data_IF_783946643742
#
_entry.id   IF_783946643742
#
_cell.length_a   1.000
_cell.length_b   1.000
_cell.length_c   1.000
_cell.angle_alpha   90.00
_cell.angle_beta   90.00
_cell.angle_gamma   90.00
#
_symmetry.space_group_name_H-M   'P 1'
#
loop_
_entity.id
_entity.type
_entity.pdbx_description
1 polymer ?
#
# COMPACT_ATOMS: atom_id res chain seq x y z
N UNK A 1 -51.21 16.84 4.70
CA UNK A 1 -49.67 16.65 5.08
C UNK A 1 -48.77 15.44 4.25
N UNK A 2 -48.16 15.09 3.23
CA UNK A 2 -47.73 14.40 2.32
C UNK A 2 -46.34 14.13 2.52
N UNK A 3 -45.56 13.50 2.59
CA UNK A 3 -44.17 13.05 2.48
C UNK A 3 -43.68 12.62 1.02
N UNK A 4 -43.08 13.46 0.31
CA UNK A 4 -42.36 13.03 -0.80
C UNK A 4 -40.73 12.80 -0.45
N UNK A 5 -40.89 11.23 -1.25
CA UNK A 5 -38.77 11.60 -1.43
C UNK A 5 -38.55 11.51 -2.03
N UNK A 6 -37.15 12.36 -2.99
CA UNK A 6 -36.54 12.46 -3.84
C UNK A 6 -34.91 11.83 -3.57
N UNK A 7 -35.17 10.66 -4.41
CA UNK A 7 -33.85 9.95 -4.91
C UNK A 7 -33.27 9.82 -5.88
N UNK A 8 -32.06 10.32 -6.40
CA UNK A 8 -31.28 10.69 -7.74
C UNK A 8 -30.02 9.73 -7.28
N UNK A 9 -29.27 9.37 -8.81
CA UNK A 9 -28.20 8.34 -8.50
C UNK A 9 -27.03 9.47 -8.48
N UNK A 10 -26.16 9.19 -7.25
CA UNK A 10 -24.89 10.06 -7.15
C UNK A 10 -25.58 11.29 -5.77
N UNK A 11 -26.66 11.26 -5.51
CA UNK A 11 -27.59 12.27 -4.48
C UNK A 11 -27.95 11.26 -3.28
N UNK A 12 -27.73 12.10 -2.09
CA UNK A 12 -28.17 11.98 -1.13
C UNK A 12 -29.73 11.63 -1.05
N UNK A 13 -30.83 10.46 -0.77
CA UNK A 13 -32.19 10.82 -0.39
C UNK A 13 -32.53 12.06 -0.08
N UNK A 14 -33.17 12.64 0.05
CA UNK A 14 -34.21 13.38 0.71
C UNK A 14 -35.73 13.45 1.09
N UNK A 15 -35.95 13.59 1.86
CA UNK A 15 -37.53 13.86 2.50
C UNK A 15 -37.99 15.12 2.83
N UNK A 16 -39.53 15.01 2.17
CA UNK A 16 -39.95 16.86 2.13
C UNK A 16 -41.22 16.80 2.48
N UNK A 17 -41.67 17.59 3.69
CA UNK A 17 -42.92 17.27 4.08
C UNK A 17 -44.02 18.15 3.43
N UNK A 18 -44.80 18.18 2.25
CA UNK A 18 -45.64 19.15 2.17
C UNK A 18 -46.87 18.95 2.29
N UNK A 19 -47.78 20.53 2.25
CA UNK A 19 -49.35 20.32 2.40
C UNK A 19 -49.86 20.36 1.10
N UNK A 20 -50.71 19.19 1.56
CA UNK A 20 -51.70 19.26 -0.06
C UNK A 20 -53.18 19.62 0.45
N UNK A 21 -53.82 21.02 -0.47
CA UNK A 21 -53.34 21.19 -1.79
C UNK A 21 -52.02 22.75 -1.76
N UNK A 22 -51.28 22.14 -2.78
CA UNK A 22 -49.93 23.31 -2.21
C UNK A 22 -50.11 24.08 -3.83
N UNK A 23 -49.87 25.27 -4.69
CA UNK A 23 -50.25 25.67 -5.84
C UNK A 23 -48.65 26.06 -5.72
N UNK A 24 -47.75 25.86 -5.06
CA UNK A 24 -46.28 26.72 -5.15
C UNK A 24 -45.35 25.58 -6.00
N UNK A 25 -44.61 25.56 -6.58
CA UNK A 25 -43.52 25.14 -7.26
C UNK A 25 -42.63 24.47 -6.09
N UNK A 26 -42.28 24.10 -5.43
CA UNK A 26 -41.40 22.95 -5.02
C UNK A 26 -39.85 23.01 -5.42
N UNK A 27 -38.69 23.28 -4.98
CA UNK A 27 -37.61 23.26 -5.24
C UNK A 27 -36.40 22.64 -4.39
N UNK A 28 -36.17 21.35 -4.47
CA UNK A 28 -35.53 20.26 -3.87
C UNK A 28 -34.24 20.44 -4.18
N UNK A 29 -33.59 20.88 -3.32
CA UNK A 29 -31.86 20.91 -3.48
C UNK A 29 -31.53 19.56 -2.79
N UNK A 30 -30.87 18.82 -3.94
CA UNK A 30 -29.83 17.47 -3.04
C UNK A 30 -28.44 17.62 -3.52
N UNK A 31 -28.11 17.30 -2.06
CA UNK A 31 -26.49 17.06 -1.78
C UNK A 31 -25.74 15.78 -2.14
N UNK A 32 -25.59 16.02 -3.48
CA UNK A 32 -24.04 15.22 -4.05
C UNK A 32 -23.17 13.88 -2.92
N UNK A 33 -23.49 13.05 -3.06
CA UNK A 33 -23.21 12.29 -2.23
C UNK A 33 -21.66 11.35 -3.34
N UNK A 34 -20.78 11.73 -2.30
CA UNK A 34 -19.66 11.07 -3.29
C UNK A 34 -19.01 9.73 -2.06
N UNK A 35 -19.75 8.58 -3.25
CA UNK A 35 -19.03 7.80 -2.28
C UNK A 35 -17.38 7.69 -2.54
N UNK A 36 -16.52 7.67 -2.05
CA UNK A 36 -15.30 6.91 -2.06
C UNK A 36 -15.78 5.62 -1.55
N UNK A 37 -15.18 4.72 -2.73
CA UNK A 37 -15.39 3.69 -3.11
C UNK A 37 -13.57 3.13 -2.44
N UNK A 38 -14.20 2.44 -1.04
CA UNK A 38 -12.45 2.13 -0.52
C UNK A 38 -12.11 1.39 -1.61
N UNK A 39 -10.68 1.67 -1.99
CA UNK A 39 -9.88 1.10 -2.74
C UNK A 39 -9.87 0.05 -3.05
N UNK A 40 -10.62 -0.99 -3.82
CA UNK A 40 -10.63 -2.23 -4.15
C UNK A 40 -9.60 -2.64 -4.71
N UNK A 41 -8.60 -3.02 -4.06
CA UNK A 41 -7.28 -3.48 -4.35
C UNK A 41 -7.76 -4.69 -5.42
N UNK A 42 -7.63 -4.62 -6.71
CA UNK A 42 -7.79 -5.45 -7.13
C UNK A 42 -6.40 -6.24 -7.34
N UNK A 43 -6.51 -6.63 -6.64
CA UNK A 43 -5.03 -7.96 -6.67
C UNK A 43 -5.34 -8.34 -7.59
N UNK A 44 -5.74 -8.42 -8.67
CA UNK A 44 -6.19 -9.25 -9.96
C UNK A 44 -4.87 -9.34 -10.87
N UNK A 45 -3.56 -9.74 -10.56
CA UNK A 45 -3.33 -10.59 -11.54
C UNK A 45 -4.04 -12.11 -11.95
N UNK A 46 -4.90 -11.94 -13.03
CA UNK A 46 -5.52 -13.08 -13.66
C UNK A 46 -4.75 -14.18 -14.06
N UNK A 47 -3.67 -14.31 -13.21
CA UNK A 47 -2.94 -15.69 -13.43
C UNK A 47 -2.25 -16.31 -11.90
N UNK A 48 -3.25 -15.57 -10.86
CA UNK A 48 -2.86 -16.36 -9.57
C UNK A 48 -3.60 -17.40 -8.94
N UNK A 49 -3.63 -18.61 -10.30
CA UNK A 49 -3.89 -19.57 -9.93
C UNK A 49 -2.84 -20.59 -9.32
N UNK A 50 -3.27 -20.41 -7.37
CA UNK A 50 -2.35 -21.09 -6.83
C UNK A 50 -1.30 -20.55 -5.94
N UNK A 51 -1.28 -18.78 -5.77
CA UNK A 51 -0.04 -18.04 -5.40
C UNK A 51 -0.71 -17.18 -4.35
N UNK A 52 -1.92 -17.62 -4.00
CA UNK A 52 -2.38 -16.59 -2.66
C UNK A 52 -1.55 -16.82 -1.25
N UNK A 53 -1.21 -17.39 -1.17
CA UNK A 53 -0.14 -17.73 0.25
C UNK A 53 1.07 -17.14 -0.02
N UNK A 54 1.94 -17.15 -1.11
CA UNK A 54 3.37 -16.67 -1.45
C UNK A 54 3.41 -15.23 -1.57
N UNK A 55 2.34 -14.52 -1.75
CA UNK A 55 2.68 -13.06 -1.75
C UNK A 55 1.98 -12.44 -0.51
N UNK A 56 2.58 -11.61 -0.01
CA UNK A 56 2.38 -10.80 1.29
C UNK A 56 2.22 -9.47 0.50
N UNK A 57 0.82 -8.81 0.47
CA UNK A 57 0.75 -7.58 0.72
C UNK A 57 0.81 -6.60 1.47
N UNK A 58 1.54 -5.80 2.15
CA UNK A 58 2.15 -4.86 3.36
C UNK A 58 1.14 -3.45 2.85
N UNK A 59 0.45 -2.44 3.77
CA UNK A 59 0.80 -1.18 3.56
C UNK A 59 1.26 -0.46 4.43
N UNK A 60 2.00 0.55 3.86
CA UNK A 60 2.89 1.61 4.35
C UNK A 60 2.54 1.37 6.08
N UNK A 61 0.89 2.23 6.46
CA UNK A 61 0.64 1.80 7.49
C UNK A 61 1.61 0.68 8.50
N UNK A 62 1.31 -0.40 8.08
CA UNK A 62 1.36 -1.47 8.25
C UNK A 62 2.80 -1.42 8.67
N UNK A 63 3.60 -0.70 8.11
CA UNK A 63 5.16 -1.16 8.37
C UNK A 63 5.71 -0.01 9.14
N UNK A 64 4.69 0.93 9.14
CA UNK A 64 5.28 2.22 10.21
C UNK A 64 4.64 1.60 12.07
N UNK A 65 3.77 0.83 12.14
CA UNK A 65 3.02 0.39 12.91
C UNK A 65 3.98 -0.91 13.54
N UNK A 66 4.24 -1.95 12.52
CA UNK A 66 5.41 -3.01 13.21
C UNK A 66 6.20 -2.28 14.08
N UNK A 67 6.17 -2.95 15.76
CA UNK A 67 7.34 -2.68 16.91
C UNK A 67 8.57 -2.67 16.09
N UNK A 68 9.32 -3.36 15.30
CA UNK A 68 10.36 -3.75 15.01
C UNK A 68 10.89 -3.00 14.39
N UNK A 69 10.38 -2.34 12.98
CA UNK A 69 10.63 -1.80 11.49
C UNK A 69 11.36 -0.83 12.00
N UNK A 70 10.74 0.19 13.04
CA UNK A 70 11.21 2.23 13.50
C UNK A 70 10.55 2.32 11.95
N UNK A 71 9.63 2.06 10.70
CA UNK A 71 9.07 2.37 9.48
C UNK A 71 10.29 2.33 8.62
N UNK A 72 11.06 1.23 8.74
CA UNK A 72 11.95 0.51 7.36
C UNK A 72 11.14 -0.87 7.13
N UNK A 73 10.91 -0.27 5.44
CA UNK A 73 10.47 -1.59 5.26
C UNK A 73 10.94 -3.09 5.16
N UNK A 74 12.16 -2.74 4.74
CA UNK A 74 13.09 -4.29 5.22
C UNK A 74 12.92 -4.60 6.35
N UNK A 75 13.15 -4.10 7.56
CA UNK A 75 12.63 -4.55 9.07
C UNK A 75 11.41 -4.88 9.17
N UNK A 76 10.63 -4.60 8.50
CA UNK A 76 8.86 -5.14 8.78
C UNK A 76 8.91 -6.31 7.83
N UNK A 77 9.79 -6.94 7.20
CA UNK A 77 9.55 -8.03 6.19
C UNK A 77 9.90 -9.21 7.15
N UNK A 78 11.02 -8.88 8.06
CA UNK A 78 11.80 -9.54 8.97
C UNK A 78 10.54 -10.31 9.80
N UNK A 79 9.51 -9.77 10.29
CA UNK A 79 8.92 -10.67 10.93
C UNK A 79 7.83 -11.40 9.75
N UNK A 80 7.96 -11.92 8.46
CA UNK A 80 7.37 -12.75 8.09
C UNK A 80 8.19 -14.06 7.81
N UNK A 81 6.76 -15.50 7.71
CA UNK A 81 7.74 -16.21 7.79
C UNK A 81 8.49 -16.76 6.46
N UNK A 82 10.09 -17.38 7.03
CA UNK A 82 10.89 -17.86 5.74
C UNK A 82 11.74 -16.29 5.54
N UNK A 83 11.75 -15.58 6.31
CA UNK A 83 12.49 -14.33 6.14
C UNK A 83 13.81 -14.44 7.28
N UNK A 84 15.14 -14.64 6.92
CA UNK A 84 16.13 -14.55 8.00
C UNK A 84 16.74 -13.41 8.51
N UNK A 85 17.40 -13.40 9.53
CA UNK A 85 17.99 -12.23 9.97
C UNK A 85 19.36 -13.26 9.88
N UNK A 86 20.49 -12.40 8.89
CA UNK A 86 21.70 -12.67 9.40
C UNK A 86 22.79 -11.62 9.78
N UNK A 87 23.41 -12.27 11.33
CA UNK A 87 24.09 -11.62 11.72
C UNK A 87 23.46 -10.02 12.22
N UNK A 88 24.33 -8.93 12.54
CA UNK A 88 23.35 -7.55 12.30
C UNK A 88 23.39 -6.62 11.41
N UNK A 89 23.16 -7.77 10.22
CA UNK A 89 23.25 -6.98 9.00
C UNK A 89 21.64 -6.63 8.49
N UNK A 90 21.29 -5.84 8.43
CA UNK A 90 19.54 -5.76 8.32
C UNK A 90 18.68 -5.83 6.71
N UNK A 91 20.30 -6.59 5.57
CA UNK A 91 19.70 -7.11 4.52
C UNK A 91 18.47 -8.12 4.80
N UNK A 92 18.12 -8.51 3.02
CA UNK A 92 16.84 -9.76 3.12
C UNK A 92 17.27 -10.54 2.92
N UNK A 93 17.34 -11.96 3.68
CA UNK A 93 17.32 -13.33 3.37
C UNK A 93 16.40 -13.90 3.48
N UNK A 94 16.05 -14.62 2.54
CA UNK A 94 14.76 -15.62 2.16
C UNK A 94 15.12 -16.84 2.18
N UNK A 95 14.56 -17.48 2.94
CA UNK A 95 14.39 -19.44 2.40
C UNK A 95 15.95 -19.91 2.57
N UNK A 96 17.01 -19.33 2.83
CA UNK A 96 18.32 -19.80 3.27
C UNK A 96 19.21 -19.34 1.98
N UNK A 97 18.45 -18.59 0.81
CA UNK A 97 19.24 -17.53 -0.07
C UNK A 97 19.73 -16.33 -0.30
N UNK A 98 20.92 -15.50 -0.23
CA UNK A 98 21.51 -14.51 0.24
C UNK A 98 20.63 -13.31 -0.47
N UNK A 99 21.20 -12.02 0.13
CA UNK A 99 20.76 -10.59 -0.46
C UNK A 99 20.51 -10.70 -1.31
N UNK A 100 21.56 -10.62 -2.26
CA UNK A 100 21.77 -10.26 -3.47
C UNK A 100 20.76 -11.10 -4.74
N UNK A 101 20.02 -12.26 -3.77
CA UNK A 101 18.99 -13.08 -4.60
C UNK A 101 17.72 -12.75 -4.53
N UNK A 102 17.58 -11.53 -3.84
CA UNK A 102 16.47 -10.76 -3.39
C UNK A 102 16.50 -9.69 -4.05
N UNK A 103 15.26 -9.46 -5.08
CA UNK A 103 15.55 -8.31 -5.89
C UNK A 103 14.23 -7.60 -5.70
N UNK A 104 14.29 -6.22 -5.69
CA UNK A 104 13.70 -5.24 -5.46
C UNK A 104 13.34 -4.49 -6.35
N UNK A 105 12.06 -4.54 -6.90
CA UNK A 105 11.28 -3.31 -8.33
C UNK A 105 10.42 -2.18 -7.97
N UNK A 106 10.83 -1.39 -8.55
CA UNK A 106 9.64 -0.05 -8.46
C UNK A 106 9.08 0.26 -9.44
N UNK A 107 8.18 0.20 -9.43
CA UNK A 107 6.74 0.80 -11.04
C UNK A 107 7.50 0.00 -11.94
N UNK A 108 8.35 -1.55 -11.70
CA UNK A 108 8.61 -2.48 -12.94
C UNK A 108 10.15 -2.32 -12.88
N UNK A 109 10.70 -1.10 -12.48
CA UNK A 109 11.87 -0.68 -12.61
C UNK A 109 12.71 -1.74 -11.31
N UNK A 110 13.87 -2.52 -12.07
CA UNK A 110 14.78 -2.82 -11.15
C UNK A 110 15.78 -2.21 -10.32
N UNK A 111 16.10 -2.24 -9.03
CA UNK A 111 16.76 -1.31 -8.09
C UNK A 111 18.11 -1.96 -7.37
N UNK A 112 19.21 -1.45 -8.03
CA UNK A 112 20.52 -2.23 -7.69
C UNK A 112 20.87 -2.11 -6.46
N UNK A 113 20.25 -0.93 -5.95
CA UNK A 113 20.75 -0.71 -4.38
C UNK A 113 19.48 -0.34 -3.31
N UNK A 114 18.83 -1.09 -2.86
CA UNK A 114 17.48 -1.08 -2.60
C UNK A 114 18.09 -0.27 -0.89
N UNK A 115 19.29 -0.47 -0.08
CA UNK A 115 19.38 -0.58 0.99
C UNK A 115 20.64 1.06 1.27
N UNK A 116 20.12 1.62 2.26
CA UNK A 116 21.53 2.27 2.49
C UNK A 116 22.96 2.36 2.48
N UNK A 117 23.62 3.28 2.83
CA UNK A 117 25.29 2.89 2.85
C UNK A 117 25.24 2.43 3.93
N UNK A 118 26.28 1.49 4.02
CA UNK A 118 26.63 0.74 5.27
C UNK A 118 27.97 1.47 6.55
N UNK A 119 27.44 2.17 7.02
CA UNK A 119 28.29 2.52 8.32
C UNK A 119 28.89 1.41 8.83
N UNK A 120 30.06 1.39 9.46
CA UNK A 120 30.47 0.74 10.64
C UNK A 120 29.45 0.64 11.48
N UNK A 121 29.04 -0.86 12.17
CA UNK A 121 28.60 -1.28 13.56
C UNK A 121 26.86 -0.43 13.00
N UNK A 122 26.29 -0.55 12.51
CA UNK A 122 25.01 0.14 12.34
C UNK A 122 24.20 -1.02 11.25
N UNK A 123 23.42 -1.18 11.38
CA UNK A 123 22.09 -1.69 10.81
C UNK A 123 21.48 -1.48 9.32
N UNK A 124 21.97 -2.03 8.31
CA UNK A 124 21.28 -1.31 6.88
C UNK A 124 20.04 -1.59 6.91
N UNK A 125 19.66 -0.14 6.58
CA UNK A 125 18.18 -0.09 6.20
C UNK A 125 17.63 0.49 4.74
N UNK A 126 16.28 0.22 4.33
CA UNK A 126 15.72 0.26 3.38
C UNK A 126 16.22 2.19 3.12
N UNK A 127 16.90 2.52 1.91
CA UNK A 127 16.34 3.90 1.38
C UNK A 127 15.36 4.80 1.31
N UNK A 128 14.01 4.03 0.94
CA UNK A 128 12.97 4.35 0.77
C UNK A 128 12.07 4.45 2.09
N UNK A 129 10.86 5.83 1.69
CA UNK A 129 10.14 6.27 2.57
C UNK A 129 8.79 5.05 2.49
N UNK A 130 8.71 4.22 3.15
CA UNK A 130 6.91 3.64 3.28
C UNK A 130 6.11 4.40 2.55
N UNK A 131 6.08 5.41 2.33
CA UNK A 131 4.88 6.51 2.41
C UNK A 131 4.76 7.05 1.06
N UNK A 132 6.09 6.27 0.35
CA UNK A 132 6.19 6.91 -1.15
C UNK A 132 5.48 5.67 -1.88
N UNK A 133 5.25 4.48 -1.16
CA UNK A 133 3.95 3.59 -2.38
C UNK A 133 3.01 3.50 -2.02
N UNK A 134 1.86 3.05 -2.75
CA UNK A 134 0.66 2.52 -2.29
C UNK A 134 0.21 1.01 -1.79
N UNK A 135 1.55 0.27 -2.62
CA UNK A 135 1.21 -1.21 -1.86
C UNK A 135 2.96 -1.74 -2.31
N UNK A 136 3.28 -2.65 -1.21
CA UNK A 136 4.39 -3.17 -1.21
C UNK A 136 4.12 -4.67 -1.05
N UNK A 137 4.28 -5.31 -2.01
CA UNK A 137 3.83 -6.38 -2.73
C UNK A 137 5.40 -7.82 -2.24
N UNK A 138 5.48 -8.22 -1.17
CA UNK A 138 6.49 -9.43 -1.06
C UNK A 138 5.99 -10.97 -1.46
N UNK A 139 6.80 -11.38 -2.50
CA UNK A 139 6.36 -12.61 -2.84
C UNK A 139 8.26 -13.64 -2.16
N UNK A 140 7.26 -14.77 -1.85
CA UNK A 140 8.87 -15.70 -1.45
C UNK A 140 9.15 -16.62 -2.64
N UNK A 141 8.77 -16.25 -3.76
CA UNK A 141 8.58 -17.18 -4.87
C UNK A 141 7.97 -17.59 -5.74
N UNK A 142 8.08 -18.15 -6.72
CA UNK A 142 6.64 -18.18 -8.01
C UNK A 142 6.46 -17.08 -8.73
N UNK A 143 7.11 -15.84 -8.48
CA UNK A 143 6.52 -14.70 -9.27
C UNK A 143 6.79 -14.86 -10.41
N UNK A 144 6.47 -14.05 -11.29
CA UNK A 144 6.57 -14.01 -13.02
C UNK A 144 8.01 -14.26 -13.96
N UNK A 145 7.84 -14.27 -15.06
CA UNK A 145 9.14 -14.16 -15.81
C UNK A 145 9.82 -12.75 -15.89
N UNK A 146 8.82 -12.31 -15.60
CA UNK A 146 9.01 -10.38 -15.64
C UNK A 146 10.21 -9.97 -14.73
N UNK A 147 10.10 -10.82 -13.73
CA UNK A 147 11.08 -10.50 -12.29
C UNK A 147 12.54 -11.43 -12.82
N UNK A 148 13.35 -10.72 -13.59
CA UNK A 148 14.42 -11.70 -13.83
C UNK A 148 15.54 -11.50 -12.88
N UNK A 149 16.52 -12.20 -13.03
CA UNK A 149 17.55 -12.46 -11.65
C UNK A 149 17.09 -12.59 -10.03
N UNK A 150 15.40 -12.86 -9.71
CA UNK A 150 15.41 -13.36 -8.84
C UNK A 150 15.55 -14.23 -8.71
N UNK A 151 16.15 -15.29 -7.42
CA UNK A 151 16.60 -16.33 -7.15
C UNK A 151 15.69 -17.02 -6.06
N UNK A 152 15.56 -15.89 -4.84
CA UNK A 152 14.90 -16.31 -3.58
C UNK A 152 13.55 -15.27 -3.26
N UNK A 153 14.11 -14.33 -3.35
CA UNK A 153 12.56 -13.61 -3.33
C UNK A 153 12.50 -12.01 -4.32
N UNK A 154 10.93 -11.49 -4.66
CA UNK A 154 10.78 -10.48 -5.25
C UNK A 154 10.07 -9.69 -4.24
N UNK A 155 10.26 -7.99 -4.38
CA UNK A 155 9.62 -7.14 -3.88
C UNK A 155 9.25 -6.10 -4.58
N UNK A 156 7.94 -6.35 -5.13
CA UNK A 156 7.47 -4.89 -6.07
C UNK A 156 7.09 -4.33 -5.42
N UNK A 157 7.31 -2.88 -5.44
CA UNK A 157 6.33 -1.74 -4.54
C UNK A 157 6.08 -0.63 -6.03
N UNK A 158 4.51 -0.06 -5.65
CA UNK A 158 3.83 0.70 -6.97
C UNK A 158 4.29 2.08 -5.98
N UNK A 159 4.84 3.23 -6.32
CA UNK A 159 4.61 4.59 -6.01
C UNK A 159 2.73 5.22 -5.92
N UNK A 160 2.63 5.84 -5.49
CA UNK A 160 1.21 6.45 -4.82
C UNK A 160 1.25 7.29 -6.09
N UNK A 161 -0.20 6.92 -6.55
CA UNK A 161 -0.48 7.91 -7.93
C UNK A 161 -0.07 9.44 -7.64
N UNK A 162 -0.54 10.42 -8.86
CA UNK A 162 0.02 11.72 -8.91
C UNK A 162 -1.52 12.32 -8.17
N UNK A 163 -0.78 13.09 -6.96
CA UNK A 163 -1.86 13.86 -6.06
C UNK A 163 -2.42 15.05 -6.80
N UNK A 164 -3.64 15.11 -6.76
CA UNK A 164 -4.22 16.28 -7.65
C UNK A 164 -4.42 17.51 -6.73
N UNK A 165 -3.89 17.22 -5.37
CA UNK A 165 -3.78 18.20 -4.58
C UNK A 165 -2.98 18.16 -4.04
N UNK A 166 -2.21 19.40 -3.61
CA UNK A 166 -0.80 19.67 -2.88
C UNK A 166 -0.63 18.99 -1.14
N UNK A 167 0.19 17.96 -1.05
CA UNK A 167 0.14 17.30 0.40
C UNK A 167 1.57 17.26 0.97
N UNK A 168 1.61 18.33 1.81
CA UNK A 168 2.87 18.11 2.67
C UNK A 168 2.54 17.38 3.92
N UNK A 169 4.09 16.73 4.12
CA UNK A 169 4.18 15.26 4.49
C UNK A 169 5.40 15.94 5.59
N UNK A 170 5.48 15.94 7.21
CA UNK A 170 6.54 15.79 7.71
C UNK A 170 6.65 14.37 8.28
N UNK A 171 7.75 13.76 8.59
CA UNK A 171 8.21 12.36 9.00
C UNK A 171 9.07 12.81 10.13
N UNK A 172 8.91 12.87 11.27
CA UNK A 172 10.14 13.02 12.63
C UNK A 172 9.79 11.92 12.85
N UNK A 173 11.32 11.01 12.59
CA UNK A 173 11.31 10.09 13.27
C UNK A 173 12.91 10.41 14.45
N UNK A 174 12.43 9.57 16.00
CA UNK A 174 13.51 10.05 16.79
C UNK A 174 14.34 9.27 16.86
N UNK A 175 14.06 7.83 15.73
CA UNK A 175 15.17 6.50 16.03
C UNK A 175 16.25 6.84 14.74
N UNK A 176 15.99 7.81 13.70
CA UNK A 176 16.71 7.77 12.78
C UNK A 176 18.32 8.69 12.82
N UNK A 177 19.22 8.12 13.81
CA UNK A 177 20.19 8.43 14.05
C UNK A 177 21.13 7.86 13.61
#
# INVERSE_FOLDING_TARGET
>A
TATLKCSYVGYTDCMVKISIPTNKNITIKMKPQSFTLDNVDIVASSFNFGMTEKVKSIKPLDVVMSGNSCGDIIASLHALPGVQTVGENGKLYVRGGESSESQVFINGMHVLQPYDAEPNNTVTRSRFSPFLFKGINFSLGGYDSEYGQALSSVLPMETTDIQTHDKFGLNFSPLSM
#
